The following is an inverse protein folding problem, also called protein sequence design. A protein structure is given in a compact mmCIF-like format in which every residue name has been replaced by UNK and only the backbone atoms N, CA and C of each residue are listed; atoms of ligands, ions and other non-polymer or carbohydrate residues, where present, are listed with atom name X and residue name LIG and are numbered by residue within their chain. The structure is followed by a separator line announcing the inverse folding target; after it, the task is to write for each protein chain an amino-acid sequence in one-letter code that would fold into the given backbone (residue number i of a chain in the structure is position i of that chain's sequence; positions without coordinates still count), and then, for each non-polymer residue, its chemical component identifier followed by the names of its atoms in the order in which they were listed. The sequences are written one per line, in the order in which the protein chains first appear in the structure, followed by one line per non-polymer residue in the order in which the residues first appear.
data_IF_163816742398
#
_entry.id   IF_163816742398
#
_cell.length_a   1.000
_cell.length_b   1.000
_cell.length_c   1.000
_cell.angle_alpha   90.00
_cell.angle_beta   90.00
_cell.angle_gamma   90.00
#
_symmetry.space_group_name_H-M   'P 1'
#
loop_
_entity.id
_entity.type
_entity.pdbx_description
1 polymer ?
#
# COMPACT_ATOMS: atom_id res chain seq x y z
N UNK A 1 -34.77 -21.18 16.43
CA UNK A 1 -33.13 -21.22 16.66
C UNK A 1 -32.53 -21.54 15.15
N UNK A 2 -31.43 -20.61 14.91
CA UNK A 2 -30.23 -20.46 14.09
C UNK A 2 -29.74 -21.48 14.47
N UNK A 3 -29.15 -22.47 13.97
CA UNK A 3 -28.51 -23.64 14.44
C UNK A 3 -27.12 -22.91 14.14
N UNK A 4 -26.56 -22.26 15.12
CA UNK A 4 -24.69 -21.62 15.88
C UNK A 4 -23.68 -22.38 14.87
N UNK A 5 -23.94 -23.15 14.34
CA UNK A 5 -22.94 -24.17 14.06
C UNK A 5 -23.54 -24.82 12.31
N UNK A 6 -22.54 -24.95 11.95
CA UNK A 6 -22.95 -25.82 10.61
C UNK A 6 -22.13 -27.17 10.13
N UNK A 7 -23.10 -28.59 10.06
CA UNK A 7 -23.20 -29.72 10.04
C UNK A 7 -23.29 -30.47 8.63
N UNK A 8 -22.69 -30.87 7.97
CA UNK A 8 -22.72 -31.50 6.17
C UNK A 8 -23.61 -32.90 6.63
N UNK A 9 -24.69 -32.71 5.76
CA UNK A 9 -25.70 -34.12 5.72
C UNK A 9 -24.70 -34.82 5.19
N UNK A 10 -25.37 -36.01 5.63
CA UNK A 10 -24.52 -37.70 5.39
C UNK A 10 -24.39 -38.06 3.66
N UNK A 11 -25.09 -37.29 3.26
CA UNK A 11 -25.02 -37.74 1.50
C UNK A 11 -24.56 -36.43 0.57
N UNK A 12 -23.45 -36.17 0.72
CA UNK A 12 -23.38 -34.99 -0.47
C UNK A 12 -21.95 -34.65 -1.04
N UNK A 13 -22.66 -35.18 -2.66
CA UNK A 13 -21.24 -34.60 -3.78
C UNK A 13 -20.99 -33.06 -3.59
N UNK A 14 -19.81 -32.65 -3.43
CA UNK A 14 -19.56 -31.63 -3.77
C UNK A 14 -20.52 -30.25 -3.78
N UNK A 15 -21.20 -30.40 -5.47
CA UNK A 15 -22.16 -29.44 -5.46
C UNK A 15 -23.63 -29.40 -4.26
N UNK A 16 -23.99 -30.38 -3.24
CA UNK A 16 -24.98 -30.98 -2.60
C UNK A 16 -24.22 -29.89 -1.68
N UNK A 17 -23.03 -30.14 -1.14
CA UNK A 17 -22.00 -29.23 0.02
C UNK A 17 -21.95 -27.58 -0.01
N UNK A 18 -21.45 -27.27 -1.34
CA UNK A 18 -21.64 -25.92 -1.79
C UNK A 18 -23.36 -24.98 -1.55
N UNK A 19 -24.71 -26.15 -2.17
CA UNK A 19 -26.14 -25.59 -2.19
C UNK A 19 -26.81 -25.13 -0.39
N UNK A 20 -25.97 -26.40 0.24
CA UNK A 20 -26.32 -26.45 1.76
C UNK A 20 -25.79 -25.55 2.47
N UNK A 21 -24.31 -25.36 2.53
CA UNK A 21 -23.52 -24.04 2.70
C UNK A 21 -24.28 -22.64 2.28
N UNK A 22 -24.27 -22.35 0.86
CA UNK A 22 -24.95 -21.56 0.43
C UNK A 22 -26.22 -21.03 1.10
N UNK A 23 -27.20 -21.84 1.32
CA UNK A 23 -28.16 -21.86 2.18
C UNK A 23 -28.30 -21.46 3.77
N UNK A 24 -27.30 -22.13 3.66
CA UNK A 24 -26.86 -21.80 5.77
C UNK A 24 -26.70 -20.65 5.96
N UNK A 25 -25.46 -20.32 4.75
CA UNK A 25 -24.70 -18.69 5.21
C UNK A 25 -26.10 -17.43 4.93
N UNK A 26 -26.91 -17.71 3.76
CA UNK A 26 -28.46 -16.87 3.62
C UNK A 26 -28.69 -17.31 4.78
N UNK A 27 -29.22 -18.19 5.31
CA UNK A 27 -30.11 -17.65 6.68
C UNK A 27 -29.58 -17.14 7.70
N UNK A 28 -28.06 -16.77 7.64
CA UNK A 28 -27.20 -16.55 8.75
C UNK A 28 -27.04 -14.76 8.24
N UNK A 29 -27.74 -14.33 7.41
CA UNK A 29 -28.08 -12.92 7.11
C UNK A 29 -26.39 -12.34 6.50
N UNK A 30 -25.45 -13.63 5.69
CA UNK A 30 -24.36 -13.45 5.17
C UNK A 30 -24.51 -13.03 4.03
N UNK A 31 -23.54 -11.82 3.30
CA UNK A 31 -23.29 -10.85 2.45
C UNK A 31 -23.16 -12.30 1.23
N UNK A 32 -23.69 -12.32 0.03
CA UNK A 32 -22.87 -13.14 -1.11
C UNK A 32 -22.32 -14.58 -0.81
N UNK A 33 -23.95 -15.30 -0.04
CA UNK A 33 -23.53 -16.74 0.72
C UNK A 33 -23.20 -17.54 -0.86
N UNK A 34 -23.44 -17.52 -2.00
CA UNK A 34 -22.76 -18.12 -2.76
C UNK A 34 -21.49 -18.39 -3.16
N UNK A 35 -21.04 -16.92 -3.33
CA UNK A 35 -19.65 -16.47 -3.61
C UNK A 35 -18.41 -17.23 -2.24
N UNK A 36 -19.24 -16.91 -0.87
CA UNK A 36 -18.51 -17.25 -0.09
C UNK A 36 -18.90 -18.60 0.27
N UNK A 37 -19.54 -19.85 -0.09
CA UNK A 37 -19.13 -20.90 0.07
C UNK A 37 -18.77 -21.88 -1.22
N UNK A 38 -18.68 -21.25 -2.37
CA UNK A 38 -17.47 -21.01 -3.40
C UNK A 38 -15.98 -20.90 -3.05
N UNK A 39 -15.28 -19.91 -2.21
CA UNK A 39 -14.41 -19.82 -2.24
C UNK A 39 -14.19 -20.41 -0.90
N UNK A 40 -15.39 -20.68 -0.29
CA UNK A 40 -14.19 -21.97 1.13
C UNK A 40 -14.41 -23.13 0.46
N UNK A 41 -14.62 -23.30 -0.72
CA UNK A 41 -14.79 -24.85 -1.33
C UNK A 41 -13.11 -25.07 -1.74
N UNK A 42 -13.24 -24.16 -2.67
CA UNK A 42 -11.65 -23.95 -3.11
C UNK A 42 -10.79 -24.05 -2.43
N UNK A 43 -10.77 -23.13 -1.72
CA UNK A 43 -9.69 -22.79 -0.09
C UNK A 43 -9.51 -24.59 0.36
N UNK A 44 -10.67 -24.92 0.72
CA UNK A 44 -10.68 -26.81 1.45
C UNK A 44 -10.06 -28.16 0.56
N UNK A 45 -10.40 -27.65 -0.42
CA UNK A 45 -10.53 -29.02 -1.82
C UNK A 45 -8.97 -28.24 -2.62
N UNK A 46 -8.36 -27.80 -2.31
CA UNK A 46 -7.28 -27.04 -2.96
C UNK A 46 -7.21 -26.72 -4.65
N UNK A 47 -8.66 -26.57 -5.17
CA UNK A 47 -9.20 -26.26 -6.24
C UNK A 47 -9.56 -25.41 -6.54
N UNK A 48 -9.59 -24.57 -8.06
CA UNK A 48 -9.65 -23.76 -8.46
C UNK A 48 -10.03 -23.70 -10.00
N UNK A 49 -10.65 -22.74 -10.40
CA UNK A 49 -10.73 -22.75 -11.47
C UNK A 49 -11.72 -23.64 -12.44
N UNK A 50 -11.35 -23.94 -13.55
CA UNK A 50 -12.08 -25.15 -14.50
C UNK A 50 -11.82 -26.44 -13.59
N UNK A 51 -11.23 -27.08 -12.54
CA UNK A 51 -10.99 -28.32 -11.78
C UNK A 51 -11.65 -28.16 -10.77
N UNK A 52 -12.60 -26.88 -10.35
CA UNK A 52 -13.44 -26.88 -9.09
C UNK A 52 -14.99 -27.77 -9.99
N UNK A 53 -14.98 -26.58 -11.31
CA UNK A 53 -16.19 -26.70 -11.50
C UNK A 53 -16.72 -28.76 -12.28
N UNK A 54 -15.41 -28.78 -13.02
CA UNK A 54 -15.54 -30.53 -13.24
C UNK A 54 -15.79 -31.32 -11.56
N UNK A 55 -14.99 -30.95 -10.54
CA UNK A 55 -14.93 -31.58 -9.06
C UNK A 55 -16.56 -31.45 -8.64
N UNK A 56 -17.40 -31.04 -9.49
CA UNK A 56 -18.50 -30.49 -8.69
C UNK A 56 -19.82 -32.10 -8.17
N UNK A 57 -19.64 -32.99 -9.41
CA UNK A 57 -19.97 -33.88 -9.36
C UNK A 57 -19.62 -35.17 -8.67
N UNK A 58 -18.29 -34.86 -7.90
CA UNK A 58 -17.42 -35.93 -7.41
C UNK A 58 -17.91 -36.01 -5.91
N UNK A 59 -17.89 -37.16 -5.07
CA UNK A 59 -18.15 -37.71 -3.72
C UNK A 59 -17.62 -36.08 -2.99
N UNK A 60 -18.08 -35.74 -2.00
CA UNK A 60 -17.25 -34.69 -1.42
C UNK A 60 -16.28 -35.66 0.01
N UNK A 61 -15.10 -35.06 -0.08
CA UNK A 61 -13.88 -35.92 0.57
C UNK A 61 -14.19 -35.78 2.04
N UNK A 62 -14.07 -36.59 2.18
CA UNK A 62 -14.54 -37.15 3.97
C UNK A 62 -13.16 -36.46 4.83
N UNK A 63 -12.46 -36.64 4.04
CA UNK A 63 -10.93 -35.78 4.96
C UNK A 63 -10.92 -34.20 5.35
N UNK A 64 -11.84 -33.61 4.28
CA UNK A 64 -11.86 -32.68 4.88
C UNK A 64 -13.27 -31.83 4.86
N UNK A 65 -13.89 -32.77 5.60
CA UNK A 65 -15.37 -32.51 6.40
C UNK A 65 -15.77 -31.61 7.56
N UNK A 66 -14.47 -32.24 8.55
CA UNK A 66 -14.55 -31.32 10.16
C UNK A 66 -14.00 -29.80 9.45
N UNK A 67 -12.86 -29.72 8.69
CA UNK A 67 -12.54 -28.21 8.29
C UNK A 67 -13.82 -27.72 7.62
N UNK A 68 -14.13 -28.10 6.47
CA UNK A 68 -15.28 -27.56 5.62
C UNK A 68 -16.37 -27.05 6.91
N UNK A 69 -16.92 -27.77 7.99
CA UNK A 69 -18.15 -27.56 8.60
C UNK A 69 -17.30 -25.86 9.21
N UNK A 70 -15.72 -26.31 10.09
CA UNK A 70 -15.40 -25.27 10.72
C UNK A 70 -15.92 -23.70 9.74
N UNK A 71 -14.81 -23.85 8.51
CA UNK A 71 -14.97 -22.54 7.94
C UNK A 71 -16.31 -21.99 7.77
N UNK A 72 -17.01 -22.72 7.53
CA UNK A 72 -18.59 -22.28 7.25
C UNK A 72 -19.25 -21.80 8.24
N UNK A 73 -19.09 -22.11 9.19
CA UNK A 73 -19.09 -21.60 10.50
C UNK A 73 -18.84 -20.55 11.28
N UNK A 74 -17.56 -20.74 10.59
CA UNK A 74 -16.51 -19.00 11.01
C UNK A 74 -17.43 -17.95 9.96
N UNK A 75 -17.28 -18.30 8.85
CA UNK A 75 -18.14 -17.41 8.06
C UNK A 75 -19.44 -16.79 8.53
N UNK A 76 -20.55 -18.07 8.91
CA UNK A 76 -21.56 -17.72 9.19
C UNK A 76 -21.80 -16.79 10.55
N UNK A 77 -20.80 -16.85 11.62
CA UNK A 77 -20.48 -15.43 12.75
C UNK A 77 -20.11 -14.68 12.28
N UNK A 78 -20.05 -14.52 10.68
CA UNK A 78 -19.54 -12.57 10.33
C UNK A 78 -18.00 -12.98 9.91
N UNK A 79 -17.42 -13.38 10.45
CA UNK A 79 -15.94 -13.70 9.75
C UNK A 79 -15.69 -13.39 8.21
N UNK A 80 -15.54 -12.20 8.14
CA UNK A 80 -14.78 -12.33 5.98
C UNK A 80 -14.39 -13.63 6.01
N UNK A 81 -14.81 -13.87 4.50
CA UNK A 81 -14.05 -15.12 3.56
C UNK A 81 -12.20 -14.79 3.90
N UNK A 82 -12.28 -13.57 3.88
CA UNK A 82 -10.79 -13.65 3.13
C UNK A 82 -9.74 -13.91 4.56
N UNK A 83 -10.24 -13.34 5.82
CA UNK A 83 -9.69 -13.63 6.93
C UNK A 83 -9.61 -15.26 7.30
N UNK A 84 -10.50 -15.76 7.06
CA UNK A 84 -10.99 -17.46 7.07
C UNK A 84 -9.84 -18.18 6.41
N UNK A 85 -9.62 -17.98 5.13
CA UNK A 85 -8.65 -18.20 3.80
C UNK A 85 -7.51 -17.66 4.38
N UNK A 86 -7.12 -16.61 4.63
CA UNK A 86 -6.31 -15.87 5.05
C UNK A 86 -5.34 -15.21 3.72
N UNK A 87 -6.20 -14.91 2.59
CA UNK A 87 -5.93 -14.25 1.20
C UNK A 87 -6.99 -13.44 0.77
N UNK A 88 -6.40 -12.48 -0.11
CA UNK A 88 -7.31 -11.51 -1.18
C UNK A 88 -6.49 -11.22 -2.36
N UNK A 89 -7.29 -11.78 -3.11
CA UNK A 89 -6.52 -11.19 -4.65
C UNK A 89 -6.94 -9.54 -4.70
N UNK A 90 -5.43 -9.55 -5.63
CA UNK A 90 -5.53 -7.81 -5.48
C UNK A 90 -4.54 -7.35 -7.04
N UNK A 91 -5.40 -6.89 -8.14
CA UNK A 91 -4.71 -6.62 -9.40
C UNK A 91 -3.74 -7.83 -9.68
N UNK A 92 -4.27 -8.55 -9.86
CA UNK A 92 -4.00 -10.56 -10.29
C UNK A 92 -2.96 -11.01 -9.67
N UNK A 93 -2.80 -10.35 -8.36
CA UNK A 93 -1.75 -10.93 -7.29
C UNK A 93 -2.66 -11.57 -5.42
N UNK A 94 -2.34 -12.65 -5.34
CA UNK A 94 -2.64 -13.09 -4.10
C UNK A 94 -1.81 -12.43 -2.76
N UNK A 95 -2.60 -11.19 -2.06
CA UNK A 95 -2.15 -10.68 -0.73
C UNK A 95 -2.33 -11.42 0.29
N UNK A 96 -1.57 -11.81 1.30
CA UNK A 96 -1.96 -12.25 2.77
C UNK A 96 -2.79 -11.15 3.14
N UNK A 97 -3.79 -11.47 4.14
CA UNK A 97 -4.60 -10.58 4.80
C UNK A 97 -5.50 -11.58 6.54
N UNK A 98 -5.33 -10.42 7.41
CA UNK A 98 -5.42 -10.63 8.32
C UNK A 98 -6.25 -9.26 9.73
N UNK A 99 -6.75 -9.91 10.52
CA UNK A 99 -7.23 -8.61 10.76
C UNK A 99 -6.64 -7.79 11.63
N UNK A 100 -5.42 -7.29 11.39
CA UNK A 100 -4.61 -6.42 11.25
C UNK A 100 -4.62 -5.29 10.53
N UNK A 101 -5.39 -5.94 9.24
CA UNK A 101 -5.47 -5.00 7.29
C UNK A 101 -6.92 -4.53 7.18
N UNK A 102 -6.80 -4.01 6.65
CA UNK A 102 -8.38 -3.83 5.45
C UNK A 102 -8.31 -4.96 4.42
N UNK A 103 -9.12 -5.81 4.09
CA UNK A 103 -9.11 -6.40 3.07
C UNK A 103 -9.29 -5.89 1.86
N UNK A 104 -7.96 -5.75 0.84
CA UNK A 104 -8.05 -5.16 -0.55
C UNK A 104 -9.25 -4.82 -1.37
N UNK A 105 -9.58 -4.04 -1.71
CA UNK A 105 -11.28 -3.53 -2.50
C UNK A 105 -10.40 -3.71 -3.90
N UNK A 106 -12.09 -3.83 -4.89
CA UNK A 106 -11.37 -4.07 -6.33
C UNK A 106 -11.10 -2.42 -6.63
N UNK A 107 -12.44 -1.56 -6.03
CA UNK A 107 -11.99 -0.11 -6.26
C UNK A 107 -10.57 0.83 -6.19
N UNK A 108 -9.94 0.40 -5.50
CA UNK A 108 -8.44 0.57 -4.94
C UNK A 108 -7.36 0.43 -6.10
N UNK A 109 -7.65 -0.70 -7.05
CA UNK A 109 -7.25 -0.59 -8.11
C UNK A 109 -6.77 0.09 -9.18
N UNK A 110 -8.46 0.88 -9.55
CA UNK A 110 -8.23 2.09 -10.27
C UNK A 110 -7.65 3.20 -9.97
N UNK A 111 -6.97 3.18 -8.41
CA UNK A 111 -6.32 3.95 -7.99
C UNK A 111 -4.55 3.89 -8.48
N UNK A 112 -4.29 2.30 -8.41
CA UNK A 112 -2.86 1.74 -9.06
C UNK A 112 -3.25 2.35 -10.47
N UNK A 113 -4.01 2.09 -11.39
CA UNK A 113 -4.19 2.26 -12.56
C UNK A 113 -3.66 3.52 -12.72
N UNK A 114 -4.57 4.42 -12.04
CA UNK A 114 -4.24 5.88 -12.53
C UNK A 114 -2.53 6.50 -11.81
N UNK A 115 -2.26 6.16 -10.71
CA UNK A 115 -0.82 6.82 -9.87
C UNK A 115 0.19 6.20 -11.62
N UNK A 116 0.06 4.94 -11.77
CA UNK A 116 1.11 4.59 -12.76
C UNK A 116 0.62 5.08 -14.22
N UNK A 117 -0.60 4.93 -14.64
CA UNK A 117 -0.27 5.76 -15.73
C UNK A 117 0.27 7.65 -15.94
N UNK A 118 -0.47 8.43 -14.56
CA UNK A 118 -0.03 9.84 -14.60
C UNK A 118 1.63 10.01 -14.17
N UNK A 119 2.04 8.66 -13.47
CA UNK A 119 3.50 8.90 -13.10
C UNK A 119 4.06 8.48 -14.29
N UNK A 120 3.91 7.47 -15.21
CA UNK A 120 4.28 7.38 -16.58
C UNK A 120 4.29 8.35 -17.90
N UNK A 121 3.23 9.09 -17.84
CA UNK A 121 3.09 10.94 -18.63
C UNK A 121 4.23 11.75 -18.06
N UNK A 122 4.02 11.94 -16.72
CA UNK A 122 5.04 12.92 -15.28
C UNK A 122 6.34 12.43 -15.69
N UNK A 123 6.86 11.27 -15.67
CA UNK A 123 8.32 10.97 -15.50
C UNK A 123 8.21 9.58 -16.75
N UNK A 124 8.61 9.70 -18.10
CA UNK A 124 8.44 8.39 -19.06
C UNK A 124 9.88 7.62 -18.73
N UNK A 125 11.23 8.32 -18.13
CA UNK A 125 12.34 7.21 -18.10
C UNK A 125 11.89 6.76 -16.45
N UNK A 126 11.07 7.36 -15.44
CA UNK A 126 10.90 6.53 -14.28
C UNK A 126 12.09 7.37 -13.14
N UNK A 127 12.46 8.36 -13.59
CA UNK A 127 13.35 9.00 -12.86
C UNK A 127 13.44 10.96 -13.06
N UNK A 128 13.71 10.99 -11.70
CA UNK A 128 13.94 12.33 -11.35
C UNK A 128 15.44 13.54 -11.39
N UNK A 129 14.95 14.02 -11.68
CA UNK A 129 16.63 15.07 -11.44
C UNK A 129 16.96 15.41 -10.27
N UNK A 130 17.99 15.04 -9.37
CA UNK A 130 18.11 15.38 -8.20
C UNK A 130 18.22 16.53 -8.05
N UNK A 131 17.59 16.95 -6.64
CA UNK A 131 17.89 18.52 -6.28
C UNK A 131 19.08 18.99 -5.94
N UNK A 132 19.06 19.79 -6.20
CA UNK A 132 21.41 20.41 -5.83
C UNK A 132 20.91 20.60 -4.46
N UNK A 133 21.61 19.79 -3.61
CA UNK A 133 21.74 20.45 -2.05
C UNK A 133 22.28 21.52 -1.64
N UNK A 134 22.01 22.65 -1.65
CA UNK A 134 23.23 23.40 -0.77
C UNK A 134 23.51 22.56 0.23
N UNK A 135 24.39 21.95 0.37
CA UNK A 135 25.15 22.18 1.56
C UNK A 135 25.01 23.08 2.59
N UNK A 136 24.44 23.14 3.57
CA UNK A 136 24.69 24.30 4.43
C UNK A 136 25.44 24.32 5.05
N UNK A 137 26.50 24.73 4.88
CA UNK A 137 27.69 24.51 6.05
C UNK A 137 27.77 25.21 7.14
N UNK A 138 27.53 24.51 8.22
CA UNK A 138 26.97 24.42 9.82
C UNK A 138 28.30 25.58 9.73
N UNK A 139 27.96 27.34 9.40
CA UNK A 139 29.51 28.11 10.10
C UNK A 139 29.22 28.25 11.69
N UNK A 140 29.68 27.86 12.33
CA UNK A 140 29.40 27.56 13.77
C UNK A 140 31.00 28.99 13.88
N UNK A 141 30.61 29.96 14.93
CA UNK A 141 31.60 31.02 15.18
C UNK A 141 32.71 29.94 15.87
N UNK A 142 33.77 30.29 15.63
CA UNK A 142 35.40 29.95 16.64
C UNK A 142 35.42 30.32 18.22
N UNK A 143 36.08 29.18 18.97
CA UNK A 143 36.82 29.09 19.44
C UNK A 143 36.73 29.58 21.57
N UNK A 144 36.96 28.53 22.33
CA UNK A 144 37.50 28.70 23.25
C UNK A 144 38.25 27.35 23.01
N UNK A 145 39.51 27.66 23.71
CA UNK A 145 40.93 27.13 23.67
C UNK A 145 40.93 26.07 25.35
N UNK A 146 41.11 25.17 25.36
CA UNK A 146 41.81 24.28 26.29
C UNK A 146 41.90 22.90 26.32
N UNK A 147 42.75 21.94 26.42
CA UNK A 147 44.30 21.57 26.53
C UNK A 147 45.11 20.53 26.70
N UNK A 148 45.77 19.93 26.46
CA UNK A 148 46.46 18.50 26.41
C UNK A 148 45.52 17.19 25.88
N UNK A 149 45.74 16.06 25.39
CA UNK A 149 47.51 15.47 25.51
C UNK A 149 47.44 14.58 24.50
N UNK A 150 48.83 14.51 24.21
CA UNK A 150 49.74 13.91 23.28
C UNK A 150 49.32 12.32 23.03
N UNK A 151 50.12 11.81 22.00
CA UNK A 151 50.57 10.17 21.95
C UNK A 151 49.69 9.49 21.17
N UNK A 152 49.93 8.59 20.25
CA UNK A 152 51.59 8.27 19.98
C UNK A 152 51.14 7.56 18.15
N UNK A 153 51.60 8.25 16.86
CA UNK A 153 52.08 6.64 15.80
C UNK A 153 53.28 5.50 16.29
N UNK A 154 53.36 4.96 16.15
CA UNK A 154 54.54 4.17 14.83
C UNK A 154 54.46 3.92 13.55
N UNK A 155 55.46 4.59 13.26
CA UNK A 155 55.89 4.51 11.63
C UNK A 155 56.26 3.29 10.98
N UNK A 156 56.36 2.31 10.13
CA UNK A 156 57.63 1.96 9.33
C UNK A 156 56.48 1.23 8.21
N UNK A 157 57.22 1.07 7.00
CA UNK A 157 58.46 1.38 5.76
C UNK A 157 58.24 1.66 4.14
N UNK A 158 58.60 2.58 3.90
CA UNK A 158 59.76 2.15 2.83
C UNK A 158 59.30 0.94 1.86
N UNK A 159 59.75 1.38 0.39
CA UNK A 159 60.33 2.50 -0.25
C UNK A 159 59.64 1.16 -1.75
N UNK A 160 59.98 2.30 -2.88
CA UNK A 160 60.76 2.78 -3.86
C UNK A 160 60.16 3.19 -5.49
N UNK A 161 60.04 4.58 -5.64
CA UNK A 161 61.16 4.73 -7.13
C UNK A 161 60.56 4.11 -8.21
N UNK A 162 60.06 4.49 -9.18
CA UNK A 162 61.11 5.45 -10.18
C UNK A 162 60.54 6.19 -11.33
N UNK A 163 59.94 7.67 -11.56
CA UNK A 163 60.46 8.29 -12.59
C UNK A 163 59.77 8.17 -13.92
N UNK A 164 59.55 9.38 -14.57
CA UNK A 164 58.66 9.20 -15.71
C UNK A 164 58.07 10.66 -16.03
N UNK A 165 59.18 11.62 -15.72
CA UNK A 165 58.91 12.82 -17.02
C UNK A 165 57.86 13.91 -16.72
N UNK A 166 57.60 15.23 -16.24
CA UNK A 166 56.95 16.48 -16.82
C UNK A 166 57.40 16.89 -17.78
N UNK A 167 56.26 17.20 -18.79
CA UNK A 167 56.17 18.29 -19.78
C UNK A 167 54.52 19.09 -19.69
N UNK A 168 54.68 19.92 -19.46
CA UNK A 168 53.68 21.00 -18.88
C UNK A 168 53.46 21.75 -20.20
N UNK A 169 51.88 21.52 -20.66
CA UNK A 169 51.08 22.35 -22.00
C UNK A 169 49.62 22.79 -21.64
N UNK A 170 49.78 23.84 -20.89
CA UNK A 170 48.93 24.74 -20.39
C UNK A 170 47.37 24.55 -21.05
N UNK A 171 46.76 24.18 -20.86
CA UNK A 171 45.31 24.02 -21.50
C UNK A 171 45.08 25.14 -21.02
N UNK A 172 44.12 26.15 -22.10
CA UNK A 172 43.17 27.24 -21.94
C UNK A 172 41.68 27.25 -21.06
N UNK A 173 41.44 27.63 -20.70
CA UNK A 173 39.91 27.29 -20.40
C UNK A 173 39.01 27.73 -21.31
N UNK A 174 37.87 26.76 -21.51
CA UNK A 174 36.59 26.88 -22.57
C UNK A 174 36.38 25.42 -22.90
N UNK A 175 34.91 25.11 -22.32
CA UNK A 175 33.99 24.67 -22.74
C UNK A 175 33.26 24.00 -21.24
N UNK A 176 32.41 25.06 -20.76
CA UNK A 176 31.52 24.46 -19.94
C UNK A 176 31.07 22.85 -20.10
N UNK A 177 31.36 22.35 -19.53
CA UNK A 177 30.70 20.49 -19.53
C UNK A 177 29.13 21.30 -18.86
N UNK A 178 28.08 21.04 -19.51
CA UNK A 178 26.81 21.18 -19.29
C UNK A 178 26.74 19.62 -17.88
N UNK A 179 27.04 20.18 -16.85
CA UNK A 179 27.15 19.07 -16.03
C UNK A 179 25.78 18.71 -16.34
N UNK A 180 26.34 16.99 -16.13
CA UNK A 180 25.07 16.13 -15.93
C UNK A 180 24.60 16.14 -14.59
N UNK A 181 23.26 16.56 -14.78
CA UNK A 181 22.51 16.62 -13.38
C UNK A 181 22.38 15.22 -13.05
N UNK A 182 22.70 15.13 -11.89
CA UNK A 182 22.89 13.65 -11.21
C UNK A 182 20.86 13.32 -11.17
N UNK A 183 20.81 11.74 -11.32
CA UNK A 183 19.79 11.62 -11.87
C UNK A 183 18.84 10.28 -10.58
N UNK A 184 18.00 10.35 -9.80
CA UNK A 184 17.70 9.54 -9.27
C UNK A 184 16.06 8.59 -9.53
N UNK A 185 16.35 7.48 -8.37
CA UNK A 185 14.85 6.66 -9.19
C UNK A 185 13.72 7.65 -8.89
N UNK A 186 12.24 7.64 -9.53
CA UNK A 186 11.35 8.13 -8.62
C UNK A 186 10.95 7.37 -7.81
N UNK A 187 10.52 8.94 -6.82
CA UNK A 187 9.91 8.38 -5.42
C UNK A 187 8.38 8.08 -5.20
N UNK A 188 7.15 7.00 -5.23
CA UNK A 188 6.43 7.19 -4.56
C UNK A 188 6.15 6.37 -3.25
N UNK A 189 4.99 7.37 -2.55
CA UNK A 189 5.01 7.23 -1.21
C UNK A 189 3.49 6.67 -1.02
N UNK A 190 3.07 5.91 -0.52
CA UNK A 190 1.81 4.76 0.33
C UNK A 190 1.84 5.28 1.52
N UNK A 191 0.96 5.89 1.96
CA UNK A 191 0.40 6.04 2.92
C UNK A 191 -0.87 5.42 3.57
N UNK A 192 -0.79 4.44 4.78
CA UNK A 192 -1.71 3.88 5.30
C UNK A 192 -1.86 2.61 4.22
N UNK A 193 -0.31 1.88 4.45
CA UNK A 193 -0.08 0.87 3.35
C UNK A 193 -1.06 -0.84 3.44
N UNK A 194 -1.31 -1.00 5.09
CA UNK A 194 -2.52 -2.25 4.98
C UNK A 194 -2.17 -3.54 4.62
N UNK A 195 -2.24 -3.98 4.21
CA UNK A 195 -1.79 -5.24 3.44
C UNK A 195 -0.47 -5.09 2.08
N UNK A 196 0.01 -4.13 2.26
CA UNK A 196 0.36 -3.84 1.18
C UNK A 196 0.07 -3.68 -0.45
N UNK A 197 -1.29 -3.53 -0.53
CA UNK A 197 -1.99 -3.86 -2.26
C UNK A 197 -1.31 -2.64 -2.47
N UNK A 198 -1.37 -1.42 -2.30
CA UNK A 198 -0.96 -0.38 -3.39
C UNK A 198 0.56 -0.27 -3.26
N UNK A 199 1.38 -0.17 -2.50
CA UNK A 199 2.64 -0.19 -2.43
C UNK A 199 3.45 -1.72 -3.76
N UNK A 200 2.85 -2.62 -2.50
CA UNK A 200 3.95 -3.74 -3.37
C UNK A 200 3.33 -3.91 -5.45
N UNK A 201 1.98 -3.54 -5.24
CA UNK A 201 1.78 -3.48 -6.92
C UNK A 201 2.63 -2.40 -7.52
N UNK A 202 2.50 -1.26 -7.24
CA UNK A 202 3.47 -0.07 -7.22
C UNK A 202 4.81 -0.40 -7.62
N UNK A 203 5.37 -1.29 -6.91
CA UNK A 203 6.47 -1.78 -6.80
C UNK A 203 6.93 -2.91 -7.87
N UNK A 204 5.73 -3.85 -8.24
CA UNK A 204 6.13 -4.63 -9.09
C UNK A 204 5.45 -4.55 -10.47
N UNK A 205 5.00 -3.26 -10.99
CA UNK A 205 4.77 -2.55 -11.98
C UNK A 205 5.76 -1.93 -12.30
N UNK A 206 6.42 -0.97 -11.31
CA UNK A 206 6.90 -0.09 -11.81
C UNK A 206 8.41 -0.39 -11.26
N UNK A 207 8.73 -1.29 -11.15
CA UNK A 207 10.43 -1.57 -10.40
C UNK A 207 11.47 -0.50 -10.76
N UNK A 208 11.39 0.39 -11.49
CA UNK A 208 12.37 1.42 -11.62
C UNK A 208 11.78 2.08 -10.70
N UNK A 209 11.02 2.60 -10.06
CA UNK A 209 10.74 3.72 -9.11
C UNK A 209 10.88 3.29 -7.57
N UNK A 210 11.38 4.30 -6.44
CA UNK A 210 11.55 3.47 -5.39
C UNK A 210 10.13 3.60 -4.57
N UNK A 211 9.67 2.71 -3.92
CA UNK A 211 8.38 2.79 -3.44
C UNK A 211 8.78 2.62 -2.04
N UNK A 212 7.89 3.62 -1.28
CA UNK A 212 8.36 3.41 0.58
C UNK A 212 6.32 3.06 0.66
N UNK A 213 6.08 2.60 1.87
CA UNK A 213 5.24 2.58 2.64
C UNK A 213 4.93 3.02 4.30
N UNK A 214 3.82 3.56 4.47
CA UNK A 214 3.88 4.13 5.92
C UNK A 214 2.29 3.66 6.34
N UNK A 215 2.40 3.22 7.78
CA UNK A 215 1.53 2.65 8.72
C UNK A 215 1.57 2.79 10.09
N UNK A 216 0.29 3.51 10.56
CA UNK A 216 0.54 3.87 12.42
C UNK A 216 0.40 2.34 13.09
N UNK A 217 -0.20 0.86 12.18
CA UNK A 217 0.24 -0.09 12.74
C UNK A 217 0.96 -1.03 12.57
N UNK A 218 1.63 -1.75 13.62
CA UNK A 218 2.68 -2.23 13.77
C UNK A 218 2.55 -3.75 12.75
N UNK A 219 1.02 -4.17 12.95
CA UNK A 219 0.54 -5.12 12.58
C UNK A 219 0.47 -5.40 11.03
N UNK A 220 -0.29 -3.96 10.52
CA UNK A 220 0.04 -3.89 9.11
C UNK A 220 1.33 -3.70 8.29
N UNK A 221 1.75 -2.98 9.11
CA UNK A 221 3.63 -3.20 8.36
C UNK A 221 3.88 -4.99 8.24
N UNK A 222 3.84 -5.67 9.63
CA UNK A 222 4.10 -7.22 9.37
C UNK A 222 3.03 -7.40 8.22
N UNK A 223 2.33 -7.73 7.99
CA UNK A 223 1.29 -7.99 6.80
C UNK A 223 2.17 -7.51 5.59
N UNK A 224 2.30 -5.71 5.28
CA UNK A 224 2.72 -5.91 3.93
C UNK A 224 4.47 -5.91 3.59
N UNK A 225 4.92 -6.42 4.67
CA UNK A 225 6.44 -6.63 4.61
C UNK A 225 6.34 -8.53 4.27
N UNK A 226 5.54 -9.16 4.91
CA UNK A 226 5.41 -10.64 4.46
C UNK A 226 4.73 -10.53 2.68
N UNK A 227 3.96 -9.69 2.27
CA UNK A 227 3.25 -9.31 0.81
C UNK A 227 4.87 -8.90 -0.13
N UNK A 228 5.70 -8.24 0.22
CA UNK A 228 6.65 -7.72 -0.48
C UNK A 228 7.56 -8.74 -0.19
N UNK A 229 7.81 -9.44 0.54
CA UNK A 229 8.78 -10.94 0.33
C UNK A 229 7.79 -11.67 -0.26
N UNK A 230 6.72 -12.16 -0.21
CA UNK A 230 5.66 -12.86 -1.48
C UNK A 230 6.31 -12.77 -2.95
N UNK A 231 5.90 -11.30 -3.01
CA UNK A 231 5.75 -11.08 -4.37
C UNK A 231 7.25 -10.70 -4.87
N UNK A 232 8.55 -10.83 -3.95
CA UNK A 232 9.48 -10.36 -4.74
C UNK A 232 10.18 -8.65 -4.69
N UNK A 233 9.21 -7.78 -4.23
CA UNK A 233 9.24 -6.59 -4.51
C UNK A 233 9.93 -5.89 -3.20
N UNK A 234 10.78 -4.58 -3.30
CA UNK A 234 11.56 -3.81 -2.66
C UNK A 234 10.43 -2.62 -2.05
N UNK A 235 10.00 -2.31 -0.73
CA UNK A 235 9.22 -1.35 -0.35
C UNK A 235 9.91 -1.40 0.86
N UNK A 236 10.07 0.46 1.20
CA UNK A 236 10.81 0.65 2.40
C UNK A 236 9.47 0.98 3.32
N UNK A 237 9.41 0.42 4.22
CA UNK A 237 8.48 0.14 4.99
C UNK A 237 8.77 1.41 6.30
N UNK A 238 7.85 1.68 6.98
CA UNK A 238 7.82 3.03 7.69
C UNK A 238 6.91 2.95 8.54
N UNK A 239 7.21 3.06 10.34
CA UNK A 239 6.16 2.74 11.35
C UNK A 239 5.52 4.44 11.67
N UNK A 240 4.55 5.06 11.54
CA UNK A 240 4.44 6.46 12.04
C UNK A 240 2.98 6.73 11.74
N UNK A 241 2.61 8.26 11.71
CA UNK A 241 1.42 8.79 11.26
C UNK A 241 1.28 9.75 10.21
N UNK A 242 0.88 8.80 8.94
CA UNK A 242 0.48 9.84 7.43
C UNK A 242 1.91 10.16 7.09
N UNK A 243 1.94 11.36 6.96
CA UNK A 243 3.53 11.64 6.52
C UNK A 243 4.61 12.04 7.15
N UNK A 244 4.52 11.71 8.93
CA UNK A 244 5.72 12.01 9.67
C UNK A 244 7.08 11.14 9.57
N UNK A 245 6.84 9.84 9.05
CA UNK A 245 7.70 8.96 8.92
C UNK A 245 8.85 9.06 7.43
N UNK A 246 8.00 10.50 6.79
CA UNK A 246 8.43 10.59 5.70
C UNK A 246 9.71 12.05 5.72
N UNK A 247 8.92 12.58 6.71
CA UNK A 247 9.59 14.13 6.93
C UNK A 247 10.89 14.16 6.49
N UNK A 248 11.48 15.09 5.36
CA UNK A 248 12.39 15.45 4.53
C UNK A 248 13.27 14.65 3.70
N UNK A 249 12.07 13.48 3.25
CA UNK A 249 12.24 12.53 2.27
C UNK A 249 11.49 13.44 1.28
N UNK A 250 12.60 13.41 -0.06
CA UNK A 250 11.86 14.01 -1.16
C UNK A 250 10.99 12.52 -1.89
N UNK A 251 9.78 13.65 -1.98
CA UNK A 251 8.56 12.25 -2.40
C UNK A 251 7.91 12.95 -4.01
N UNK A 252 8.03 12.09 -4.96
CA UNK A 252 7.51 12.76 -6.36
C UNK A 252 6.09 12.27 -6.45
N UNK A 253 5.42 11.43 -6.00
CA UNK A 253 3.98 10.73 -6.35
C UNK A 253 3.35 10.45 -4.78
N UNK A 254 2.30 10.83 -4.04
CA UNK A 254 1.69 10.33 -2.89
C UNK A 254 0.60 9.89 -3.41
N UNK A 255 0.51 8.65 -2.67
CA UNK A 255 -0.90 7.72 -2.62
C UNK A 255 -1.52 7.34 -1.45
N UNK A 256 -2.46 7.35 -1.17
CA UNK A 256 -3.31 6.60 -0.27
C UNK A 256 -4.87 6.13 -0.35
N UNK A 257 -4.88 5.04 0.51
CA UNK A 257 -6.24 5.08 0.52
C UNK A 257 -6.62 4.82 2.17
N UNK A 258 -7.02 6.45 2.33
CA UNK A 258 -6.89 6.13 4.36
C UNK A 258 -8.51 6.40 4.59
N UNK A 259 -8.35 5.80 6.06
CA UNK A 259 -9.87 5.76 6.55
C UNK A 259 -11.13 6.90 6.17
N UNK A 260 -12.05 6.62 5.71
CA UNK A 260 -13.02 7.41 5.29
C UNK A 260 -14.13 7.51 6.17
N UNK A 261 -14.42 6.84 6.64
CA UNK A 261 -16.08 6.28 7.08
C UNK A 261 -15.86 7.21 8.56
N UNK A 262 -17.41 8.30 8.37
CA UNK A 262 -17.67 8.86 9.52
C UNK A 262 -18.05 8.21 10.63
N UNK A 263 -17.03 8.58 12.11
CA UNK A 263 -17.39 7.84 13.00
C UNK A 263 -18.50 7.30 13.47
N UNK A 264 -19.90 8.30 13.28
CA UNK A 264 -20.85 7.49 13.75
C UNK A 264 -21.85 6.53 12.46
N UNK A 265 -21.34 6.68 11.41
CA UNK A 265 -21.57 5.68 10.24
C UNK A 265 -21.10 4.32 10.68
N UNK A 266 -20.35 4.10 11.10
CA UNK A 266 -19.36 2.39 11.63
C UNK A 266 -20.48 1.73 12.16
N UNK A 267 -20.94 2.30 13.04
CA UNK A 267 -22.20 1.11 13.74
C UNK A 267 -23.53 0.71 12.84
N UNK A 268 -23.51 1.05 11.39
CA UNK A 268 -24.57 0.86 10.65
C UNK A 268 -23.77 -0.02 9.40
N UNK A 269 -22.78 -0.07 9.53
CA UNK A 269 -21.77 -1.28 8.56
C UNK A 269 -22.13 -2.61 8.78
N UNK A 270 -22.12 -3.39 7.28
CA UNK A 270 -22.34 -4.66 7.10
C UNK A 270 -21.93 -5.84 8.55
N UNK A 271 -22.19 -6.83 9.47
CA UNK A 271 -21.47 -7.27 10.51
C UNK A 271 -20.10 -7.33 10.06
N UNK A 272 -19.70 -7.65 8.97
CA UNK A 272 -18.33 -8.49 8.88
C UNK A 272 -17.51 -7.25 9.12
N UNK A 273 -17.95 -6.45 8.45
CA UNK A 273 -17.01 -5.09 8.54
C UNK A 273 -16.48 -4.26 9.62
N UNK A 274 -17.77 -4.01 10.28
CA UNK A 274 -17.65 -3.24 11.63
C UNK A 274 -17.33 -4.04 12.45
N UNK A 275 -17.55 -5.79 12.79
CA UNK A 275 -17.06 -6.07 14.08
C UNK A 275 -15.67 -7.19 13.53
N UNK A 276 -15.08 -7.14 12.39
CA UNK A 276 -13.63 -7.78 12.12
C UNK A 276 -12.74 -6.99 11.32
N UNK A 277 -12.90 -5.86 11.07
CA UNK A 277 -11.93 -5.25 10.07
C UNK A 277 -11.43 -4.58 11.24
N UNK A 278 -9.77 -3.88 11.16
CA UNK A 278 -9.64 -3.20 12.21
C UNK A 278 -10.27 -1.21 11.86
N UNK A 279 -11.18 -1.29 12.84
CA UNK A 279 -11.37 0.37 13.23
C UNK A 279 -10.52 1.30 12.59
N UNK A 280 -9.01 1.58 12.69
CA UNK A 280 -8.10 2.32 12.53
C UNK A 280 -8.01 2.44 10.98
N UNK A 281 -8.69 1.36 10.72
CA UNK A 281 -8.28 1.19 8.92
C UNK A 281 -9.85 1.97 8.47
N UNK A 282 -10.76 2.38 9.10
CA UNK A 282 -12.26 2.40 8.63
C UNK A 282 -12.61 3.96 9.01
N UNK A 283 -12.28 4.28 10.46
CA UNK A 283 -12.84 6.10 11.32
C UNK A 283 -12.26 6.43 10.45
N UNK A 284 -12.70 7.70 9.38
CA UNK A 284 -12.03 8.69 8.67
C UNK A 284 -12.71 9.78 9.75
N UNK A 285 -12.87 9.91 11.01
CA UNK A 285 -13.56 11.01 12.20
C UNK A 285 -14.90 11.53 12.13
N UNK A 286 -14.51 12.90 12.29
CA UNK A 286 -16.42 13.23 12.07
C UNK A 286 -17.40 13.45 10.95
N UNK A 287 -16.80 13.72 10.20
CA UNK A 287 -17.14 13.43 8.59
C UNK A 287 -16.18 12.76 7.59
N UNK A 288 -15.68 11.66 8.21
CA UNK A 288 -14.30 11.00 7.19
C UNK A 288 -13.23 11.54 6.60
N UNK A 289 -13.33 13.05 6.69
CA UNK A 289 -12.40 13.81 6.14
C UNK A 289 -10.81 13.62 6.96
N UNK A 290 -11.18 13.40 8.24
CA UNK A 290 -9.98 13.87 9.12
C UNK A 290 -8.55 13.56 8.28
N UNK A 291 -8.25 12.40 8.10
CA UNK A 291 -6.94 12.12 7.18
C UNK A 291 -6.68 12.95 6.22
N UNK A 292 -7.35 13.51 5.53
CA UNK A 292 -6.99 14.27 4.13
C UNK A 292 -6.44 15.35 4.64
N UNK A 293 -7.22 15.91 5.50
CA UNK A 293 -7.01 17.70 6.31
C UNK A 293 -5.70 17.33 6.96
N UNK A 294 -5.40 16.76 7.99
CA UNK A 294 -4.41 16.23 8.44
C UNK A 294 -2.73 15.78 7.63
N UNK A 295 -2.85 15.01 6.24
CA UNK A 295 -2.35 14.98 5.40
C UNK A 295 -1.66 16.10 4.63
N UNK A 296 -2.75 17.31 4.44
CA UNK A 296 -3.10 18.46 3.78
C UNK A 296 -1.80 19.75 4.98
N UNK A 297 -1.97 19.05 5.99
CA UNK A 297 -1.26 19.79 7.20
C UNK A 297 -0.02 19.73 7.29
N UNK A 298 0.52 18.15 6.74
CA UNK A 298 1.83 17.41 7.01
C UNK A 298 2.35 17.81 5.86
N UNK A 299 1.54 18.75 4.64
CA UNK A 299 2.36 18.31 3.46
C UNK A 299 3.87 19.36 3.73
N UNK A 300 4.26 20.12 4.83
CA UNK A 300 5.22 20.86 4.85
C UNK A 300 6.33 20.11 5.56
N UNK A 301 5.80 18.81 6.11
CA UNK A 301 7.25 18.18 6.25
C UNK A 301 8.27 17.51 5.12
N UNK A 302 7.55 17.63 4.56
CA UNK A 302 8.38 17.48 2.84
C UNK A 302 9.40 18.35 2.39
N UNK A 303 10.24 18.10 1.60
CA UNK A 303 10.94 19.05 1.25
C UNK A 303 10.79 19.71 0.10
N UNK A 304 9.43 19.55 -0.49
CA UNK A 304 8.52 20.11 -1.74
C UNK A 304 7.25 19.25 -1.66
N UNK A 305 6.14 20.07 -2.11
CA UNK A 305 5.10 18.63 -2.71
C UNK A 305 4.88 17.78 -3.98
N UNK A 306 4.52 16.67 -3.61
CA UNK A 306 4.64 15.79 -4.44
C UNK A 306 3.93 16.13 -5.75
N UNK A 307 4.28 16.28 -7.44
CA UNK A 307 3.84 16.67 -8.08
C UNK A 307 2.63 15.78 -8.82
N UNK A 308 2.34 14.29 -8.14
CA UNK A 308 0.82 13.60 -7.93
C UNK A 308 0.76 13.19 -6.87
N UNK A 309 -0.64 13.70 -6.40
CA UNK A 309 -1.42 13.13 -5.31
C UNK A 309 -2.46 12.03 -5.94
N UNK A 310 -2.85 10.92 -5.13
CA UNK A 310 -3.83 10.26 -5.60
C UNK A 310 -4.39 9.67 -4.29
N UNK A 311 -5.91 10.11 -4.26
CA UNK A 311 -6.56 9.45 -2.72
C UNK A 311 -7.63 8.53 -3.33
N UNK A 312 -8.14 7.35 -2.57
CA UNK A 312 -9.40 6.88 -2.37
C UNK A 312 -10.20 7.79 -1.62
N UNK A 313 -11.13 7.66 -1.92
CA UNK A 313 -12.77 8.35 -0.82
C UNK A 313 -14.06 7.84 -0.83
N UNK A 314 -14.89 7.79 0.03
CA UNK A 314 -16.35 7.44 0.32
C UNK A 314 -17.03 7.97 -0.66
N UNK A 315 -17.91 7.30 -0.95
CA UNK A 315 -18.98 8.16 -2.00
C UNK A 315 -19.51 9.25 -1.55
N UNK A 316 -19.79 10.66 -2.32
CA UNK A 316 -20.25 11.81 -1.99
C UNK A 316 -18.80 12.87 -1.39
N UNK A 317 -17.70 12.14 -1.19
CA UNK A 317 -16.90 13.16 -0.71
C UNK A 317 -15.82 14.03 -1.35
N UNK A 318 -16.11 13.18 -2.56
CA UNK A 318 -15.19 13.53 -3.80
C UNK A 318 -14.78 15.17 -4.18
N UNK A 319 -15.84 16.11 -4.41
CA UNK A 319 -15.67 17.78 -4.07
C UNK A 319 -15.20 18.05 -3.16
N UNK A 320 -15.31 17.64 -2.10
CA UNK A 320 -14.45 17.92 -0.74
C UNK A 320 -13.44 17.91 -0.65
N UNK A 321 -12.90 16.66 -0.93
CA UNK A 321 -11.24 16.28 -1.07
C UNK A 321 -10.85 17.22 -2.24
N UNK A 322 -11.02 17.15 -3.40
CA UNK A 322 -10.96 17.77 -4.54
C UNK A 322 -11.14 19.48 -4.12
N UNK A 323 -11.60 20.03 -3.10
CA UNK A 323 -11.32 21.50 -2.63
C UNK A 323 -10.45 21.75 -1.64
N UNK A 324 -10.19 20.09 -0.36
CA UNK A 324 -8.93 20.71 -0.10
C UNK A 324 -7.36 20.44 -0.95
N UNK A 325 -7.45 19.52 -2.12
CA UNK A 325 -6.56 19.61 -2.82
C UNK A 325 -5.98 21.48 -3.59
N UNK A 326 -7.43 21.60 -3.71
CA UNK A 326 -6.84 23.37 -4.36
C UNK A 326 -6.82 24.07 -3.47
N UNK A 327 -7.24 23.52 -2.05
CA UNK A 327 -6.68 24.81 -0.98
C UNK A 327 -5.58 24.77 -0.60
N UNK A 328 -4.59 23.93 -0.36
CA UNK A 328 -3.50 23.30 -0.35
C UNK A 328 -2.44 24.38 -1.56
N UNK A 329 -3.09 24.74 -3.47
CA UNK A 329 -2.29 25.22 -4.37
C UNK A 329 -0.88 24.50 -4.78
N UNK A 330 -1.11 23.54 -4.54
CA UNK A 330 -0.10 22.61 -5.48
C UNK A 330 -0.17 22.35 -6.73
N UNK A 331 -0.90 21.69 -6.98
CA UNK A 331 -1.25 20.95 -8.21
C UNK A 331 -2.44 21.48 -8.95
N UNK A 332 -1.96 22.15 -10.83
CA UNK A 332 -2.74 22.73 -11.49
C UNK A 332 -3.81 22.49 -12.06
N UNK A 333 -4.09 21.16 -11.89
CA UNK A 333 -5.00 20.04 -12.28
C UNK A 333 -5.60 19.03 -11.20
N UNK A 334 -6.91 19.20 -11.15
CA UNK A 334 -7.62 17.83 -10.29
C UNK A 334 -8.47 16.83 -11.37
N UNK A 335 -8.37 16.02 -11.01
CA UNK A 335 -8.84 14.76 -11.68
C UNK A 335 -9.47 13.97 -10.63
N UNK A 336 -11.04 13.41 -11.00
CA UNK A 336 -11.65 12.53 -10.33
C UNK A 336 -11.99 11.31 -11.32
N UNK A 337 -11.76 10.59 -10.66
CA UNK A 337 -11.88 9.13 -11.46
C UNK A 337 -13.05 8.18 -10.70
N UNK A 338 -14.05 7.63 -11.19
CA UNK A 338 -15.48 7.10 -10.97
C UNK A 338 -15.24 5.36 -11.44
N UNK A 339 -15.58 4.63 -10.25
CA UNK A 339 -15.87 3.32 -10.44
C UNK A 339 -16.47 3.04 -11.45
N UNK A 340 -16.42 1.54 -11.78
CA UNK A 340 -17.59 1.09 -12.81
C UNK A 340 -18.95 1.03 -12.58
N UNK A 341 -19.41 1.56 -11.78
CA UNK A 341 -20.70 2.13 -11.25
C UNK A 341 -20.94 3.59 -11.56
N UNK A 342 -20.11 4.35 -12.24
CA UNK A 342 -20.33 5.98 -12.12
C UNK A 342 -20.04 6.68 -11.04
N UNK A 343 -19.47 5.90 -9.76
CA UNK A 343 -19.61 6.58 -8.19
C UNK A 343 -17.98 7.05 -8.21
N UNK A 344 -17.99 8.34 -7.86
CA UNK A 344 -16.38 8.97 -8.05
C UNK A 344 -15.95 8.28 -6.98
N UNK A 345 -14.60 7.55 -6.67
CA UNK A 345 -13.89 6.84 -5.51
C UNK A 345 -12.56 7.42 -5.29
N UNK A 346 -12.03 7.99 -6.56
CA UNK A 346 -10.64 8.66 -6.26
C UNK A 346 -10.61 10.10 -6.88
N UNK A 347 -9.70 11.25 -6.06
CA UNK A 347 -9.36 12.20 -6.64
C UNK A 347 -7.95 12.52 -6.48
N UNK A 348 -7.59 12.81 -8.01
CA UNK A 348 -5.97 13.05 -8.37
C UNK A 348 -5.93 14.83 -8.15
N UNK A 349 -4.15 14.96 -7.64
CA UNK A 349 -3.98 16.34 -7.98
C UNK A 349 -2.79 16.05 -8.84
N UNK A 350 -2.91 17.01 -10.22
CA UNK A 350 -1.38 16.80 -10.88
C UNK A 350 -0.85 18.54 -10.91
N UNK A 351 0.57 18.41 -11.32
CA UNK A 351 1.55 19.59 -10.99
C UNK A 351 2.20 18.91 -12.65
N UNK A 352 1.61 19.50 -13.63
CA UNK A 352 2.03 19.65 -14.86
C UNK A 352 3.21 20.37 -14.99
#
# INVERSE_FOLDING_TARGET
MKHDSYVMSELQSIREAFAEASSFLAGHGCNEPQRSSQLLLEHVLGLSGAAYYMALADPFPPAVKAQWETLVTRRAAGEPVQYIIGEQEFYGRAFEVTPDVLIPRPETELLVEAILRYGAELWPDGTVAARGGVAQEAGGPAARRSAGVEAERPARGEAAQESGTAADEAARPGGGAAGTRAVRPLTAVDIGAGSGAISVTLAAEAPAWRVCAGDISPGALAVAGRNAQRHGTAVDLRLGDLLEPFAGMETDILVSNPPYIPGGDIAGLQREVRDHEPRTALDGGGDGLDPYRRMMEQLPLLPAPPRLVGFELGQGQAGQVAELLRAAGHWNEIITIEDLAGIPRHVLGINR
#
